data_IF_933126170868
#
_entry.id   IF_933126170868
#
_cell.length_a   1.000
_cell.length_b   1.000
_cell.length_c   1.000
_cell.angle_alpha   90.00
_cell.angle_beta   90.00
_cell.angle_gamma   90.00
#
_symmetry.space_group_name_H-M   'P 1'
#
loop_
_entity.id
_entity.type
_entity.pdbx_description
1 polymer ?
#
# COMPACT_ATOMS: atom_id res chain seq x y z
N UNK A 1 15.37 -14.22 17.59
CA UNK A 1 16.50 -14.20 15.93
C UNK A 1 15.85 -13.13 15.23
N UNK A 2 17.01 -11.59 15.11
CA UNK A 2 16.68 -10.40 14.74
C UNK A 2 16.97 -10.63 13.27
N UNK A 3 15.77 -9.58 12.42
CA UNK A 3 16.22 -9.25 11.03
C UNK A 3 16.02 -8.07 10.44
N UNK A 4 16.93 -7.28 10.44
CA UNK A 4 16.98 -6.00 9.44
C UNK A 4 16.95 -5.87 7.97
N UNK A 5 16.39 -4.43 7.37
CA UNK A 5 16.14 -4.86 6.32
C UNK A 5 16.27 -3.07 6.18
N UNK A 6 16.84 -3.07 4.74
CA UNK A 6 17.12 -1.64 4.14
C UNK A 6 16.32 -1.58 2.65
N UNK A 7 15.06 -0.42 3.08
CA UNK A 7 14.14 0.25 1.95
C UNK A 7 15.12 0.10 0.36
N UNK A 8 16.10 0.28 0.51
CA UNK A 8 17.05 0.88 -0.72
C UNK A 8 17.74 -1.02 -1.33
N UNK A 9 17.43 -1.45 -0.62
CA UNK A 9 18.27 -3.35 -1.04
C UNK A 9 16.94 -4.03 -0.90
N UNK A 10 15.87 -3.74 -0.26
CA UNK A 10 14.76 -5.04 -0.67
C UNK A 10 14.21 -4.95 -2.12
N UNK A 11 13.77 -6.52 -2.29
CA UNK A 11 13.79 -6.41 -3.93
C UNK A 11 12.05 -5.64 -4.60
N UNK A 12 12.28 -5.08 -5.46
CA UNK A 12 11.54 -4.13 -6.22
C UNK A 12 10.07 -5.47 -7.05
N UNK A 13 9.08 -5.03 -6.80
CA UNK A 13 8.13 -5.71 -8.00
C UNK A 13 7.57 -4.93 -8.48
N UNK A 14 8.04 -4.53 -9.76
CA UNK A 14 6.77 -3.69 -10.84
C UNK A 14 5.39 -3.91 -10.70
N UNK A 15 4.02 -3.29 -10.46
CA UNK A 15 3.12 -3.51 -10.47
C UNK A 15 2.92 -3.76 -12.29
N UNK A 16 1.72 -3.99 -12.61
CA UNK A 16 1.36 -4.94 -14.10
C UNK A 16 0.89 -3.79 -14.66
N UNK A 17 0.06 -2.84 -14.01
CA UNK A 17 -0.18 -1.40 -15.02
C UNK A 17 0.95 -0.10 -15.18
N UNK A 18 2.26 -0.28 -14.57
CA UNK A 18 3.05 0.59 -14.31
C UNK A 18 2.61 2.07 -13.52
N UNK A 19 1.83 1.97 -12.61
CA UNK A 19 1.38 2.96 -11.84
C UNK A 19 2.54 2.71 -10.43
N UNK A 20 3.10 1.73 -10.40
CA UNK A 20 4.12 2.10 -8.92
C UNK A 20 4.70 0.19 -9.21
N UNK A 21 5.31 0.12 -7.78
CA UNK A 21 5.69 -0.72 -7.19
C UNK A 21 5.69 -1.24 -5.75
N UNK A 22 5.81 -2.64 -5.64
CA UNK A 22 5.71 -3.18 -3.95
C UNK A 22 7.45 -3.77 -3.61
N UNK A 23 7.87 -3.07 -2.81
CA UNK A 23 8.70 -3.56 -1.83
C UNK A 23 8.60 -4.56 -0.33
N UNK A 24 8.36 -5.87 -0.79
CA UNK A 24 7.98 -6.93 0.74
C UNK A 24 9.15 -6.59 1.52
N UNK A 25 8.58 -6.36 2.65
CA UNK A 25 9.32 -6.18 4.26
C UNK A 25 9.17 -7.69 4.27
N UNK A 26 8.24 -8.73 5.18
CA UNK A 26 7.77 -9.64 5.44
C UNK A 26 6.37 -10.19 4.71
N UNK A 27 5.88 -11.42 4.60
CA UNK A 27 4.87 -12.08 4.71
C UNK A 27 4.80 -13.29 4.99
N UNK A 28 3.87 -13.37 6.50
CA UNK A 28 3.65 -14.96 7.01
C UNK A 28 2.69 -15.75 6.17
N UNK A 29 2.73 -16.98 5.09
CA UNK A 29 2.29 -17.80 4.84
C UNK A 29 0.54 -18.15 5.11
N UNK A 30 -0.23 -18.17 4.61
CA UNK A 30 -1.66 -18.76 5.41
C UNK A 30 -2.38 -19.86 4.22
N UNK A 31 -2.89 -21.39 4.41
CA UNK A 31 -3.77 -21.67 4.33
C UNK A 31 -4.60 -21.41 3.19
N UNK A 32 -5.58 -20.44 4.04
CA UNK A 32 -6.95 -19.91 3.39
C UNK A 32 -7.44 -18.88 3.31
N UNK A 33 -5.81 -17.94 3.02
CA UNK A 33 -6.39 -16.41 2.83
C UNK A 33 -4.51 -16.49 1.88
N UNK A 34 -5.01 -15.37 1.08
CA UNK A 34 -3.57 -14.69 0.80
C UNK A 34 -2.10 -14.63 1.55
N UNK A 35 -2.10 -14.34 2.66
CA UNK A 35 -1.21 -14.19 4.16
C UNK A 35 -1.74 -14.47 5.34
N UNK A 36 -1.15 -14.51 6.45
CA UNK A 36 -1.51 -14.54 7.34
C UNK A 36 -1.48 -12.90 8.03
N UNK A 37 -0.35 -12.22 7.74
CA UNK A 37 0.04 -10.97 7.84
C UNK A 37 1.12 -10.56 6.98
N UNK A 38 0.93 -9.51 6.09
CA UNK A 38 2.48 -8.50 5.47
C UNK A 38 2.70 -7.12 5.75
N UNK A 39 3.85 -6.87 5.72
CA UNK A 39 4.32 -5.74 5.84
C UNK A 39 5.10 -5.67 4.52
N UNK A 40 4.88 -4.14 4.26
CA UNK A 40 5.28 -3.93 2.82
C UNK A 40 5.79 -1.76 2.43
N UNK A 41 6.29 -1.85 1.45
CA UNK A 41 6.65 -0.55 1.49
C UNK A 41 5.88 -0.09 -0.30
N UNK A 42 4.93 0.42 -0.44
CA UNK A 42 4.43 0.81 -2.01
C UNK A 42 5.21 2.53 -2.48
N UNK A 43 5.70 2.15 -3.92
CA UNK A 43 5.97 3.13 -4.43
C UNK A 43 4.96 3.89 -5.32
N UNK A 44 4.38 4.75 -5.19
CA UNK A 44 2.92 5.17 -6.06
C UNK A 44 3.33 6.38 -6.92
N UNK A 45 3.29 5.90 -8.18
CA UNK A 45 3.73 7.11 -9.18
C UNK A 45 2.68 7.68 -9.94
N UNK A 46 1.14 6.97 -10.03
CA UNK A 46 0.20 7.68 -11.04
C UNK A 46 -0.76 6.98 -10.15
N UNK A 47 -1.94 7.73 -10.46
CA UNK A 47 -3.76 7.14 -9.40
C UNK A 47 -3.90 5.96 -10.04
N UNK A 48 -4.71 5.36 -9.02
CA UNK A 48 -5.04 4.40 -10.00
C UNK A 48 -5.68 3.01 -9.01
N UNK A 49 -6.14 1.70 -9.06
CA UNK A 49 -7.10 1.44 -8.69
C UNK A 49 -6.21 0.27 -7.70
N UNK A 50 -6.03 0.34 -6.21
CA UNK A 50 -6.23 -0.62 -5.59
C UNK A 50 -6.35 -2.45 -5.51
N UNK A 51 -5.67 -3.30 -5.15
CA UNK A 51 -5.70 -4.36 -5.25
C UNK A 51 -6.89 -5.13 -4.27
N UNK A 52 -8.05 -5.64 -4.19
CA UNK A 52 -8.47 -5.94 -3.24
C UNK A 52 -7.95 -7.21 -2.75
N UNK A 53 -7.98 -7.05 -1.20
CA UNK A 53 -7.51 -8.05 -0.45
C UNK A 53 -8.66 -8.88 0.47
N UNK A 54 -9.88 -9.56 0.05
CA UNK A 54 -11.14 -9.62 0.76
C UNK A 54 -10.52 -10.24 1.92
N UNK A 55 -11.41 -9.64 3.40
CA UNK A 55 -11.25 -10.87 4.40
C UNK A 55 -9.59 -10.38 5.26
N UNK A 56 -8.89 -9.01 4.68
CA UNK A 56 -7.49 -8.57 4.89
C UNK A 56 -8.09 -7.09 5.53
N UNK A 57 -7.89 -6.66 7.26
CA UNK A 57 -7.67 -5.47 7.42
C UNK A 57 -6.28 -4.85 7.16
N UNK A 58 -6.31 -3.39 6.65
CA UNK A 58 -5.19 -3.15 6.24
C UNK A 58 -4.96 -1.48 6.79
N UNK A 59 -3.80 -1.23 7.03
CA UNK A 59 -3.63 -0.37 7.63
C UNK A 59 -2.76 0.50 6.58
N UNK A 60 -2.82 1.60 6.37
CA UNK A 60 -1.86 2.14 5.28
C UNK A 60 -1.34 3.76 5.98
N UNK A 61 -0.03 3.77 5.69
CA UNK A 61 0.70 5.11 6.07
C UNK A 61 1.08 6.08 5.11
N UNK A 62 1.34 6.96 4.72
CA UNK A 62 2.02 7.74 3.57
C UNK A 62 3.47 8.35 4.26
N UNK A 63 4.38 7.83 3.48
CA UNK A 63 5.89 8.06 4.26
C UNK A 63 6.71 9.26 3.80
N UNK A 64 6.18 9.47 2.11
CA UNK A 64 6.70 10.39 1.39
C UNK A 64 6.07 10.77 0.49
N UNK A 65 6.28 11.96 -0.12
CA UNK A 65 5.37 12.66 -1.29
C UNK A 65 4.58 13.58 -0.96
N UNK A 66 3.28 14.73 -1.74
CA UNK A 66 2.60 15.26 -1.42
C UNK A 66 1.27 13.84 -0.60
N UNK A 67 0.35 14.91 -0.34
CA UNK A 67 -0.89 14.48 0.41
C UNK A 67 -1.47 14.01 -0.91
N UNK A 68 -2.38 12.97 -0.98
CA UNK A 68 -3.52 12.34 -2.34
C UNK A 68 -4.40 11.36 -1.00
N UNK A 69 -5.62 11.49 -2.16
CA UNK A 69 -7.07 10.85 -1.73
C UNK A 69 -6.70 9.20 -1.92
N UNK A 70 -7.50 8.81 -1.37
CA UNK A 70 -8.27 7.44 -1.24
C UNK A 70 -9.98 7.20 -1.38
N UNK A 71 -10.50 7.47 -2.69
CA UNK A 71 -11.65 7.32 -3.16
C UNK A 71 -12.35 5.86 -3.58
N UNK A 72 -13.38 6.23 -2.99
CA UNK A 72 -14.91 4.86 -3.62
C UNK A 72 -15.65 4.76 -2.88
N UNK A 73 -16.79 4.05 -3.76
CA UNK A 73 -18.12 4.86 -3.11
C UNK A 73 -18.01 6.41 -2.57
N UNK A 74 -18.84 6.25 -1.57
CA UNK A 74 -19.02 7.55 -0.60
C UNK A 74 -17.61 7.38 0.18
N UNK A 75 -16.46 6.91 0.12
CA UNK A 75 -15.25 7.41 0.66
C UNK A 75 -14.67 8.12 -0.21
N UNK A 76 -14.11 9.43 0.43
CA UNK A 76 -13.13 10.21 0.05
C UNK A 76 -12.08 10.18 1.22
N UNK A 77 -11.18 9.93 1.37
CA UNK A 77 -10.38 9.55 2.51
C UNK A 77 -8.59 10.62 2.55
N UNK A 78 -8.40 11.38 2.75
CA UNK A 78 -7.11 11.72 2.57
C UNK A 78 -5.87 11.42 3.44
N UNK A 79 -4.69 10.77 2.67
CA UNK A 79 -3.58 10.20 3.36
C UNK A 79 -3.17 11.72 3.58
N UNK A 80 -2.21 11.64 4.35
CA UNK A 80 -1.48 12.99 4.48
C UNK A 80 -0.12 11.96 5.31
N UNK A 81 0.70 12.75 5.44
CA UNK A 81 2.16 12.21 5.63
C UNK A 81 1.79 11.45 7.28
N UNK A 82 2.43 10.18 7.68
CA UNK A 82 2.77 9.80 8.74
C UNK A 82 1.25 9.43 9.48
N UNK A 83 0.21 9.57 8.78
CA UNK A 83 -1.30 9.05 9.71
C UNK A 83 -1.76 7.92 8.91
N UNK A 84 -1.59 7.08 10.05
CA UNK A 84 -2.24 6.01 9.32
C UNK A 84 -3.90 5.74 9.52
N UNK A 85 -4.17 4.82 8.38
CA UNK A 85 -5.69 4.78 8.10
C UNK A 85 -5.75 3.10 7.84
N UNK A 86 -6.84 2.92 8.83
CA UNK A 86 -7.44 1.52 9.10
C UNK A 86 -8.42 1.56 7.78
N UNK A 87 -8.64 0.44 7.08
CA UNK A 87 -9.77 0.14 6.29
C UNK A 87 -9.94 -1.56 5.82
N UNK A 88 -11.13 -2.09 5.35
CA UNK A 88 -11.32 -3.36 5.37
C UNK A 88 -10.63 -3.28 3.83
N UNK A 89 -9.79 -4.63 3.15
CA UNK A 89 -9.37 -4.67 1.79
C UNK A 89 -9.92 -5.35 0.86
N UNK A 90 -11.44 -5.61 1.10
CA UNK A 90 -12.36 -5.69 0.11
C UNK A 90 -12.98 -4.14 -0.29
N UNK A 91 -12.83 -3.06 -0.01
CA UNK A 91 -12.93 -1.90 -0.30
C UNK A 91 -12.43 -1.63 -1.92
N UNK A 92 -13.50 -1.48 -2.66
CA UNK A 92 -12.95 -1.01 -3.86
C UNK A 92 -12.29 0.99 -4.32
N UNK A 93 -11.10 0.97 -3.52
CA UNK A 93 -10.24 1.79 -3.69
C UNK A 93 -9.31 2.63 -4.53
N UNK A 94 -9.23 3.84 -4.98
CA UNK A 94 -8.27 4.40 -5.69
C UNK A 94 -7.45 5.22 -5.10
N UNK A 95 -6.24 5.22 -5.79
CA UNK A 95 -5.43 6.55 -5.57
C UNK A 95 -6.14 7.60 -6.33
N UNK A 96 -5.58 9.04 -5.93
CA UNK A 96 -6.37 10.30 -6.56
C UNK A 96 -5.11 11.34 -6.03
N UNK A 97 -5.08 11.79 -7.33
CA UNK A 97 -3.84 13.17 -7.13
C UNK A 97 -2.44 12.75 -7.14
N UNK A 98 -2.25 11.84 -7.67
CA UNK A 98 -0.47 11.82 -7.73
C UNK A 98 -0.01 12.43 -8.84
N UNK A 99 0.32 13.78 -8.02
CA UNK A 99 1.28 14.36 -9.16
C UNK A 99 2.69 14.26 -8.89
N UNK A 100 3.49 13.71 -8.34
CA UNK A 100 5.34 13.44 -7.99
C UNK A 100 5.51 12.15 -7.37
N UNK A 101 6.40 11.10 -7.51
CA UNK A 101 6.15 9.60 -6.70
C UNK A 101 6.35 9.78 -5.36
N UNK A 102 5.24 8.81 -4.91
CA UNK A 102 5.55 9.14 -2.95
C UNK A 102 5.58 7.36 -3.14
N UNK A 103 5.49 7.32 -1.47
CA UNK A 103 6.08 6.17 -0.79
C UNK A 103 4.57 5.65 0.65
N UNK A 104 4.24 4.96 0.67
CA UNK A 104 3.31 4.53 1.63
C UNK A 104 4.26 3.21 2.29
N UNK A 105 3.52 3.10 3.85
CA UNK A 105 3.73 1.84 4.21
C UNK A 105 2.27 0.79 4.11
N UNK A 106 2.46 -0.25 4.32
CA UNK A 106 1.09 -0.73 4.07
C UNK A 106 1.23 -2.54 5.02
#
# INVERSE_FOLDING_TARGET
MIFFFDIATLPITPWKNGAGATREIIAVPSTDAPFLWRASIATLQADGPFSPFPGVDRVITLLAGQPLRLCGGDIDHPLTLWQPWAFPGEWALSSVGIVEPGLDFN
#
